data_IF_411145836773
#
_entry.id   IF_411145836773
#
_cell.length_a   1.000
_cell.length_b   1.000
_cell.length_c   1.000
_cell.angle_alpha   90.00
_cell.angle_beta   90.00
_cell.angle_gamma   90.00
#
_symmetry.space_group_name_H-M   'P 1'
#
loop_
_entity.id
_entity.type
_entity.pdbx_description
1 polymer ?
#
# COMPACT_ATOMS: atom_id res chain seq x y z
N UNK A 1 8.64 24.58 1.30
CA UNK A 1 9.13 24.59 -0.56
C UNK A 1 8.18 23.56 -0.96
N UNK A 2 7.19 23.96 -2.25
CA UNK A 2 5.79 23.27 -2.73
C UNK A 2 6.50 22.70 -3.82
N UNK A 3 5.87 21.49 -3.95
CA UNK A 3 6.22 20.47 -5.32
C UNK A 3 5.00 20.60 -5.93
N UNK A 4 5.14 19.71 -7.30
CA UNK A 4 3.83 19.57 -8.04
C UNK A 4 4.31 17.81 -8.85
N UNK A 5 3.28 16.82 -8.89
CA UNK A 5 3.80 15.93 -9.44
C UNK A 5 3.14 16.06 -11.24
N UNK A 6 4.25 15.25 -12.54
CA UNK A 6 3.80 15.12 -13.53
C UNK A 6 3.55 13.75 -13.58
N UNK A 7 2.80 12.77 -13.93
CA UNK A 7 3.35 11.57 -14.71
C UNK A 7 3.05 11.35 -16.00
N UNK A 8 3.82 10.98 -16.95
CA UNK A 8 4.10 11.16 -17.83
C UNK A 8 3.71 10.07 -18.57
N UNK A 9 2.56 9.81 -19.49
CA UNK A 9 2.22 8.19 -19.95
C UNK A 9 0.67 8.19 -20.60
N UNK A 10 0.31 7.67 -21.43
CA UNK A 10 -1.52 7.47 -21.62
C UNK A 10 -1.51 6.31 -21.52
N UNK A 11 -0.76 4.96 -20.81
CA UNK A 11 -1.23 3.92 -20.21
C UNK A 11 -2.00 4.60 -19.09
N UNK A 12 -1.46 5.78 -18.16
CA UNK A 12 -1.68 6.00 -17.12
C UNK A 12 -3.27 6.60 -16.65
N UNK A 13 -3.33 7.44 -18.10
CA UNK A 13 -4.49 7.76 -18.78
C UNK A 13 -6.22 7.09 -19.26
N UNK A 14 -5.52 5.87 -19.64
CA UNK A 14 -6.15 5.01 -20.05
C UNK A 14 -6.79 4.13 -18.77
N UNK A 15 -5.86 3.99 -18.07
CA UNK A 15 -6.20 3.04 -16.74
C UNK A 15 -5.61 2.03 -16.38
N UNK A 16 -4.73 1.65 -17.40
CA UNK A 16 -4.11 0.16 -17.76
C UNK A 16 -2.86 -0.08 -16.70
N UNK A 17 -2.80 1.00 -15.96
CA UNK A 17 -1.64 0.87 -15.19
C UNK A 17 -1.76 1.79 -13.73
N UNK A 18 -2.00 1.70 -12.72
CA UNK A 18 -1.85 2.39 -11.42
C UNK A 18 -1.04 3.27 -11.12
N UNK A 19 -0.96 4.68 -11.19
CA UNK A 19 0.08 5.15 -10.64
C UNK A 19 1.03 5.18 -9.35
N UNK A 20 1.96 4.12 -9.15
CA UNK A 20 2.37 3.51 -7.85
C UNK A 20 3.19 4.49 -7.84
N UNK A 21 3.65 5.09 -9.02
CA UNK A 21 5.29 6.42 -8.62
C UNK A 21 4.52 7.67 -7.57
N UNK A 22 3.64 7.99 -8.60
CA UNK A 22 2.88 9.57 -7.62
C UNK A 22 2.72 8.79 -6.07
N UNK A 23 1.96 7.50 -5.80
CA UNK A 23 1.79 7.04 -4.20
C UNK A 23 3.16 7.19 -3.49
N UNK A 24 4.01 6.78 -4.50
CA UNK A 24 5.68 6.50 -3.51
C UNK A 24 6.20 7.79 -3.17
N UNK A 25 6.08 9.03 -4.27
CA UNK A 25 6.94 10.25 -4.17
C UNK A 25 6.26 11.03 -3.22
N UNK A 26 4.78 10.81 -3.36
CA UNK A 26 4.23 11.67 -2.06
C UNK A 26 4.68 11.22 -1.04
N UNK A 27 4.94 9.92 -0.68
CA UNK A 27 5.48 9.61 0.91
C UNK A 27 6.78 10.36 0.69
N UNK A 28 7.80 10.04 -0.10
CA UNK A 28 9.08 10.76 0.47
C UNK A 28 8.96 12.06 0.45
N UNK A 29 8.33 12.55 0.00
CA UNK A 29 8.10 14.12 -0.25
C UNK A 29 7.71 14.36 1.34
N UNK A 30 7.03 14.02 1.74
CA UNK A 30 6.37 14.20 2.56
C UNK A 30 7.05 14.22 4.12
N UNK A 31 7.82 12.88 4.03
CA UNK A 31 9.11 12.65 4.64
C UNK A 31 10.19 13.73 4.69
N UNK A 32 9.88 14.43 4.01
CA UNK A 32 11.22 15.79 4.42
C UNK A 32 10.69 16.51 4.47
N UNK A 33 9.18 16.89 4.20
CA UNK A 33 8.61 18.26 4.38
C UNK A 33 8.63 19.36 3.61
N UNK A 34 8.65 18.51 2.27
CA UNK A 34 7.55 19.18 0.47
C UNK A 34 6.63 18.53 0.42
N UNK A 35 5.92 19.58 0.75
CA UNK A 35 4.45 20.34 0.74
C UNK A 35 4.22 19.63 -0.94
N UNK A 36 3.81 18.38 -0.98
CA UNK A 36 2.86 18.00 -2.58
C UNK A 36 1.79 18.11 -2.50
N UNK A 37 1.40 19.63 -3.37
CA UNK A 37 0.18 20.05 -3.41
C UNK A 37 -0.49 19.77 -4.99
N UNK A 38 -0.30 19.39 -5.59
CA UNK A 38 -0.74 19.00 -7.04
C UNK A 38 -0.12 17.30 -7.53
N UNK A 39 -1.08 16.14 -7.57
CA UNK A 39 -0.37 15.46 -8.22
C UNK A 39 -1.04 15.04 -10.12
N UNK A 40 -0.94 15.36 -11.16
CA UNK A 40 -1.19 15.03 -12.34
C UNK A 40 -1.33 14.37 -13.74
N UNK A 41 -1.49 13.45 -13.97
CA UNK A 41 -1.30 12.29 -15.07
C UNK A 41 -1.11 13.27 -16.42
N UNK A 42 -0.68 13.28 -17.46
CA UNK A 42 -0.54 14.07 -18.66
C UNK A 42 -0.14 12.92 -19.66
N UNK A 43 -1.10 12.82 -20.75
CA UNK A 43 -0.82 12.00 -21.72
C UNK A 43 0.58 12.29 -22.52
N UNK A 44 1.14 11.75 -23.92
CA UNK A 44 2.55 11.75 -24.82
C UNK A 44 2.07 12.63 -25.29
N UNK A 45 2.09 13.98 -25.03
CA UNK A 45 2.10 15.12 -25.74
C UNK A 45 2.73 16.34 -25.53
N UNK A 46 4.19 16.64 -26.25
CA UNK A 46 4.75 17.85 -26.04
C UNK A 46 3.92 19.35 -25.60
N UNK A 47 2.94 19.50 -26.46
CA UNK A 47 2.23 20.76 -26.19
C UNK A 47 1.80 20.93 -24.61
N UNK A 48 0.99 19.73 -24.44
CA UNK A 48 0.40 19.28 -23.26
C UNK A 48 1.10 19.40 -21.61
N UNK A 49 1.98 18.44 -22.22
CA UNK A 49 3.26 18.43 -20.71
C UNK A 49 4.15 19.92 -21.10
N UNK A 50 4.57 20.62 -21.77
CA UNK A 50 4.94 21.83 -21.77
C UNK A 50 3.98 23.03 -20.64
N UNK A 51 2.51 22.86 -21.16
CA UNK A 51 1.68 23.48 -20.63
C UNK A 51 1.86 23.29 -18.95
N UNK A 52 1.19 22.17 -18.74
CA UNK A 52 1.48 21.66 -17.43
C UNK A 52 2.63 21.83 -16.66
N UNK A 53 4.04 21.51 -17.22
CA UNK A 53 5.04 22.40 -16.59
C UNK A 53 5.03 23.45 -16.59
N UNK A 54 4.51 24.50 -17.36
CA UNK A 54 4.78 26.06 -16.73
C UNK A 54 3.49 26.18 -15.36
N UNK A 55 2.22 25.75 -16.20
CA UNK A 55 1.22 26.09 -14.60
C UNK A 55 1.78 25.56 -13.43
N UNK A 56 2.66 24.55 -13.48
CA UNK A 56 3.17 23.94 -11.87
C UNK A 56 4.10 24.48 -11.64
N UNK A 57 5.10 25.24 -12.34
CA UNK A 57 5.79 26.60 -11.98
C UNK A 57 5.77 27.73 -10.96
N UNK A 58 3.73 28.22 -11.96
CA UNK A 58 3.65 29.24 -11.30
C UNK A 58 3.14 28.75 -10.04
N UNK A 59 2.72 27.98 -9.30
CA UNK A 59 2.27 27.80 -8.25
C UNK A 59 3.51 26.70 -7.33
N UNK A 60 4.61 26.14 -7.59
CA UNK A 60 5.26 25.82 -7.02
C UNK A 60 6.56 25.71 -7.15
N UNK A 61 7.64 25.74 -5.90
CA UNK A 61 9.13 25.68 -6.50
C UNK A 61 9.66 24.75 -6.91
N UNK A 62 9.32 23.39 -7.08
CA UNK A 62 9.52 22.29 -7.64
C UNK A 62 8.52 21.79 -8.35
N UNK A 63 8.94 21.05 -9.96
CA UNK A 63 7.92 20.03 -10.50
C UNK A 63 8.83 19.41 -10.99
N UNK A 64 8.36 17.89 -10.54
CA UNK A 64 8.73 16.51 -10.67
C UNK A 64 8.27 15.90 -11.42
N UNK A 65 8.86 15.49 -12.64
CA UNK A 65 8.01 14.39 -13.85
C UNK A 65 8.54 13.08 -13.43
N UNK A 66 7.94 12.21 -14.06
CA UNK A 66 7.61 10.55 -14.01
C UNK A 66 7.59 10.26 -15.34
N UNK A 67 8.15 9.70 -15.94
CA UNK A 67 7.68 8.65 -17.72
C UNK A 67 8.60 9.63 -18.80
N UNK A 68 8.20 8.60 -20.00
CA UNK A 68 8.60 9.77 -21.08
C UNK A 68 9.75 9.91 -21.20
N UNK A 69 10.87 9.03 -20.55
CA UNK A 69 12.52 9.38 -21.17
C UNK A 69 12.98 8.37 -21.72
N UNK A 70 12.43 7.07 -22.17
CA UNK A 70 12.77 6.52 -23.15
C UNK A 70 13.12 6.61 -24.42
N UNK A 71 13.55 5.73 -25.32
CA UNK A 71 14.09 6.03 -26.93
C UNK A 71 12.92 5.83 -27.37
N UNK A 72 11.84 5.90 -27.27
CA UNK A 72 10.44 5.81 -27.97
C UNK A 72 9.87 7.12 -28.74
N UNK A 73 8.76 6.84 -29.90
CA UNK A 73 8.36 7.91 -30.46
C UNK A 73 7.75 8.70 -29.59
N UNK A 74 7.17 7.92 -28.82
CA UNK A 74 5.84 8.24 -27.19
C UNK A 74 6.59 8.61 -26.37
N UNK A 75 8.34 8.64 -26.12
CA UNK A 75 8.88 9.82 -25.01
C UNK A 75 8.90 10.90 -25.36
N UNK A 76 8.20 11.64 -24.87
CA UNK A 76 7.91 13.24 -25.17
C UNK A 76 8.14 14.15 -23.76
N UNK A 77 8.92 13.52 -22.80
CA UNK A 77 8.85 14.48 -21.63
C UNK A 77 10.29 15.57 -21.91
N UNK A 78 11.50 14.96 -22.63
CA UNK A 78 12.43 16.11 -22.90
C UNK A 78 12.13 17.42 -23.50
N UNK A 79 11.10 17.26 -25.03
CA UNK A 79 11.06 17.72 -25.90
C UNK A 79 9.58 19.21 -24.94
N UNK A 80 9.12 18.21 -24.15
CA UNK A 80 8.01 18.81 -23.46
C UNK A 80 8.27 19.55 -22.15
N UNK A 81 9.23 19.50 -21.37
CA UNK A 81 10.56 20.29 -20.41
C UNK A 81 11.22 21.49 -21.35
N UNK A 82 11.48 21.31 -22.70
CA UNK A 82 12.83 21.97 -23.61
C UNK A 82 11.35 23.22 -23.51
N UNK A 83 10.04 22.88 -24.74
CA UNK A 83 9.38 23.77 -24.94
C UNK A 83 8.77 24.45 -23.56
N UNK A 84 8.85 23.95 -22.74
CA UNK A 84 8.00 24.44 -21.52
C UNK A 84 8.93 25.43 -20.72
N UNK A 85 10.69 25.32 -20.92
CA UNK A 85 11.59 26.57 -20.80
C UNK A 85 12.23 27.20 -21.65
N UNK A 86 11.56 27.22 -23.37
CA UNK A 86 12.08 27.69 -24.18
C UNK A 86 13.36 27.35 -24.57
N UNK A 87 13.71 26.62 -24.35
CA UNK A 87 15.07 26.08 -24.36
C UNK A 87 15.10 25.36 -26.15
N UNK A 88 16.32 25.10 -26.68
CA UNK A 88 16.76 23.85 -27.58
C UNK A 88 17.08 22.72 -26.96
N UNK A 89 16.54 21.54 -27.56
CA UNK A 89 17.11 20.03 -27.16
C UNK A 89 18.34 20.48 -27.71
N UNK A 90 19.56 19.53 -27.07
CA UNK A 90 20.84 19.54 -26.98
C UNK A 90 21.58 18.19 -27.18
N UNK A 91 22.20 17.25 -28.24
CA UNK A 91 22.98 16.35 -27.92
C UNK A 91 23.95 16.49 -26.88
N UNK A 92 24.00 16.05 -26.19
CA UNK A 92 25.30 15.61 -24.50
C UNK A 92 26.32 14.69 -25.50
N UNK A 93 27.15 15.28 -25.88
CA UNK A 93 28.42 13.77 -26.27
C UNK A 93 28.91 13.07 -24.99
N UNK A 94 28.98 13.31 -23.88
CA UNK A 94 29.71 12.36 -22.99
C UNK A 94 28.15 11.24 -22.71
N UNK A 95 27.04 11.81 -22.62
CA UNK A 95 26.25 11.31 -22.53
C UNK A 95 25.81 9.88 -23.58
N UNK A 96 25.99 10.20 -24.40
CA UNK A 96 26.20 9.65 -26.16
C UNK A 96 27.21 8.87 -25.91
N UNK A 97 28.09 8.93 -25.54
CA UNK A 97 29.20 7.95 -25.57
C UNK A 97 29.25 7.10 -24.33
N UNK A 98 28.37 7.11 -23.15
CA UNK A 98 28.16 6.44 -22.06
C UNK A 98 27.16 5.65 -22.13
N UNK A 99 26.06 6.01 -23.21
CA UNK A 99 24.84 5.06 -23.34
C UNK A 99 25.58 4.17 -24.33
N UNK A 100 26.47 4.44 -25.37
CA UNK A 100 26.97 3.62 -26.28
C UNK A 100 27.95 2.23 -25.72
N UNK A 101 28.70 2.83 -24.99
CA UNK A 101 29.52 1.77 -23.84
C UNK A 101 28.18 0.75 -22.89
N UNK A 102 27.74 1.57 -22.60
CA UNK A 102 26.37 0.96 -21.84
C UNK A 102 25.66 0.05 -22.46
N UNK A 103 25.40 -0.01 -23.84
CA UNK A 103 24.56 -0.74 -25.15
C UNK A 103 25.35 -2.07 -25.59
N UNK A 104 26.98 -1.28 -25.87
CA UNK A 104 27.74 -2.49 -25.92
C UNK A 104 28.23 -3.50 -24.63
N UNK A 105 27.76 -3.12 -23.21
CA UNK A 105 28.10 -3.94 -21.79
C UNK A 105 26.72 -4.94 -22.16
N UNK A 106 25.49 -4.25 -22.42
CA UNK A 106 24.70 -5.10 -22.35
C UNK A 106 24.55 -5.99 -23.66
N UNK A 107 24.89 -5.71 -24.49
CA UNK A 107 24.81 -6.60 -25.62
C UNK A 107 25.69 -8.12 -25.81
N UNK A 108 26.78 -7.54 -24.76
CA UNK A 108 27.80 -8.88 -24.54
C UNK A 108 27.35 -10.14 -23.61
N UNK A 109 26.52 -9.30 -22.58
CA UNK A 109 25.70 -10.31 -21.06
C UNK A 109 24.07 -10.58 -21.81
N UNK A 110 23.85 -10.08 -22.69
CA UNK A 110 22.34 -10.25 -23.15
C UNK A 110 21.97 -11.78 -24.15
N UNK A 111 20.85 -11.72 -24.75
CA UNK A 111 20.46 -13.02 -25.76
C UNK A 111 21.03 -12.62 -27.00
N UNK A 112 21.42 -11.43 -27.28
CA UNK A 112 21.34 -10.96 -28.46
C UNK A 112 23.07 -11.00 -29.31
N UNK A 113 23.75 -11.25 -27.99
CA UNK A 113 25.52 -11.79 -28.37
C UNK A 113 26.14 -10.39 -28.67
N UNK A 114 27.34 -10.91 -29.20
CA UNK A 114 28.72 -9.38 -28.95
C UNK A 114 28.62 -9.01 -29.98
N UNK A 115 28.72 -7.55 -30.28
CA UNK A 115 28.11 -6.84 -31.79
C UNK A 115 26.99 -6.87 -31.62
N UNK A 116 25.94 -6.34 -30.85
CA UNK A 116 25.07 -5.84 -30.62
C UNK A 116 25.15 -3.68 -31.06
N UNK A 117 24.45 -3.39 -31.78
CA UNK A 117 24.45 -1.64 -31.33
C UNK A 117 23.38 -1.51 -31.32
N UNK A 118 23.13 -1.01 -30.27
CA UNK A 118 21.50 -0.50 -30.38
C UNK A 118 21.49 0.75 -31.24
N UNK A 119 19.64 0.83 -31.81
CA UNK A 119 19.34 1.63 -32.65
C UNK A 119 19.65 2.31 -32.64
N UNK A 120 19.75 3.96 -33.32
CA UNK A 120 20.03 5.29 -33.61
C UNK A 120 19.43 5.97 -32.57
N UNK A 121 17.73 5.69 -32.72
CA UNK A 121 16.77 6.24 -31.44
C UNK A 121 17.03 6.05 -30.16
N UNK A 122 18.05 5.19 -29.73
CA UNK A 122 18.31 4.92 -28.57
C UNK A 122 19.11 5.93 -28.12
N UNK A 123 19.53 6.81 -28.96
CA UNK A 123 20.41 7.58 -28.55
C UNK A 123 20.11 8.76 -28.20
N UNK A 124 18.45 9.09 -28.24
CA UNK A 124 17.55 10.17 -28.04
C UNK A 124 17.67 10.70 -26.80
N UNK A 125 17.96 9.71 -25.81
CA UNK A 125 18.30 9.70 -24.25
C UNK A 125 19.33 10.38 -23.85
N UNK A 126 20.25 10.63 -24.82
CA UNK A 126 21.20 11.53 -24.66
C UNK A 126 21.34 13.11 -25.03
N UNK A 127 19.81 13.76 -25.29
CA UNK A 127 19.02 15.05 -25.66
C UNK A 127 18.54 15.39 -24.50
N UNK A 128 19.04 16.62 -24.01
CA UNK A 128 18.91 17.14 -23.01
C UNK A 128 18.14 18.81 -23.38
N UNK A 129 17.35 19.20 -22.69
CA UNK A 129 17.00 20.34 -22.61
C UNK A 129 18.27 21.28 -22.44
N UNK A 130 18.08 23.11 -23.21
CA UNK A 130 19.69 23.38 -22.76
C UNK A 130 19.75 23.86 -21.36
N UNK A 131 20.99 23.52 -20.77
CA UNK A 131 21.29 24.15 -19.48
C UNK A 131 20.59 23.04 -18.66
N UNK A 132 20.09 22.16 -18.63
CA UNK A 132 19.85 20.97 -18.10
C UNK A 132 21.03 20.07 -17.38
N UNK A 133 21.12 19.60 -16.05
CA UNK A 133 22.00 18.38 -16.02
C UNK A 133 21.81 17.53 -15.83
N UNK A 134 22.65 16.37 -16.48
CA UNK A 134 22.04 14.69 -16.34
C UNK A 134 21.93 14.79 -14.45
N UNK A 135 20.52 13.71 -14.49
CA UNK A 135 20.71 13.21 -13.43
C UNK A 135 21.23 11.11 -13.81
N UNK A 136 21.92 11.19 -12.96
CA UNK A 136 22.65 9.18 -13.52
C UNK A 136 21.65 8.26 -12.97
N UNK A 137 21.48 7.48 -13.81
CA UNK A 137 20.71 6.34 -14.19
C UNK A 137 21.71 4.93 -13.94
N UNK A 138 21.65 4.22 -12.98
CA UNK A 138 22.71 3.23 -12.79
C UNK A 138 21.76 1.83 -13.26
N UNK A 139 20.71 2.25 -13.00
CA UNK A 139 19.92 0.69 -13.25
C UNK A 139 19.45 0.56 -14.46
N UNK A 140 18.78 1.63 -15.00
CA UNK A 140 18.21 1.91 -16.80
C UNK A 140 19.55 2.69 -17.69
N UNK A 141 18.82 3.07 -18.72
CA UNK A 141 19.72 3.78 -19.67
C UNK A 141 19.41 5.38 -19.89
N UNK A 142 18.55 5.44 -19.60
CA UNK A 142 17.51 7.10 -19.64
C UNK A 142 18.12 7.56 -18.33
N UNK A 143 18.97 8.61 -18.72
CA UNK A 143 19.31 9.35 -17.67
C UNK A 143 18.16 10.43 -17.16
N UNK A 144 17.97 11.15 -15.84
CA UNK A 144 17.51 11.87 -15.70
C UNK A 144 17.57 12.81 -16.05
N UNK A 145 16.94 14.09 -15.76
CA UNK A 145 16.90 15.23 -16.08
C UNK A 145 16.70 16.14 -14.93
N UNK A 146 17.52 17.51 -14.59
CA UNK A 146 17.35 18.72 -13.54
C UNK A 146 17.55 19.58 -14.23
N UNK A 147 17.04 20.44 -14.01
CA UNK A 147 17.08 22.07 -15.00
C UNK A 147 16.24 23.37 -13.86
N UNK A 148 17.32 23.96 -13.94
CA UNK A 148 16.65 24.94 -13.23
C UNK A 148 15.91 26.19 -14.43
N UNK A 149 14.71 26.79 -13.86
CA UNK A 149 13.90 27.97 -14.23
C UNK A 149 14.22 28.96 -13.67
N UNK A 150 13.91 30.13 -14.16
CA UNK A 150 13.21 31.05 -13.60
C UNK A 150 12.48 31.23 -12.76
N UNK A 151 11.05 30.10 -12.55
CA UNK A 151 10.01 29.89 -12.06
C UNK A 151 10.43 28.65 -10.44
N UNK A 152 11.62 28.40 -10.88
CA UNK A 152 11.53 26.83 -9.87
C UNK A 152 12.85 25.79 -10.23
N UNK A 153 12.77 24.61 -10.12
CA UNK A 153 13.39 23.66 -10.62
C UNK A 153 12.80 22.33 -11.10
N UNK A 154 12.68 21.96 -12.20
CA UNK A 154 12.32 20.75 -12.95
C UNK A 154 13.21 19.84 -12.71
N UNK A 155 12.75 18.53 -12.21
CA UNK A 155 13.61 17.04 -12.67
C UNK A 155 12.50 16.27 -12.87
N UNK A 156 13.33 15.16 -14.10
CA UNK A 156 12.18 14.15 -14.76
C UNK A 156 13.36 13.01 -14.62
N UNK A 157 12.31 12.43 -14.27
CA UNK A 157 12.83 10.77 -13.93
C UNK A 157 12.31 9.70 -14.85
N UNK A 158 12.91 8.36 -15.14
CA UNK A 158 12.21 7.24 -15.84
C UNK A 158 10.46 6.65 -15.21
N UNK A 159 9.61 6.64 -15.89
CA UNK A 159 8.59 5.56 -15.25
C UNK A 159 9.12 4.21 -14.65
N UNK A 160 9.90 3.52 -14.61
CA UNK A 160 10.20 2.23 -14.42
C UNK A 160 10.25 2.57 -12.94
N UNK A 161 9.95 2.05 -11.42
CA UNK A 161 10.33 2.23 -10.21
C UNK A 161 11.47 1.71 -10.20
N UNK A 162 11.74 0.48 -10.46
CA UNK A 162 13.34 0.27 -10.17
C UNK A 162 14.67 0.85 -11.04
N UNK A 163 14.15 2.30 -11.69
CA UNK A 163 15.19 2.99 -12.02
C UNK A 163 14.94 4.35 -11.24
N UNK A 164 13.41 4.81 -11.00
CA UNK A 164 13.14 5.65 -10.63
C UNK A 164 13.45 6.20 -9.36
N UNK A 165 13.20 4.86 -8.40
CA UNK A 165 13.25 5.53 -7.10
C UNK A 165 14.84 5.40 -6.42
N UNK A 166 15.89 4.42 -6.76
CA UNK A 166 17.27 5.29 -6.91
C UNK A 166 17.54 6.21 -7.48
N UNK A 167 17.24 6.86 -8.25
CA UNK A 167 17.41 8.01 -9.12
C UNK A 167 16.49 9.48 -7.94
N UNK A 168 15.56 9.04 -7.57
CA UNK A 168 14.93 10.26 -6.49
C UNK A 168 15.96 10.36 -5.19
N UNK A 169 16.30 8.80 -4.67
CA UNK A 169 16.85 9.24 -3.53
C UNK A 169 18.21 9.24 -3.71
N UNK A 170 19.03 9.36 -4.33
CA UNK A 170 20.55 9.70 -5.09
C UNK A 170 20.79 10.59 -5.11
N UNK A 171 19.68 11.20 -6.17
CA UNK A 171 20.14 12.36 -6.39
C UNK A 171 19.04 13.81 -6.77
N UNK A 172 17.60 13.47 -6.68
CA UNK A 172 16.53 14.52 -6.84
C UNK A 172 17.01 14.80 -4.39
N UNK A 173 16.28 13.78 -3.64
CA UNK A 173 16.55 14.46 -2.64
C UNK A 173 17.51 14.89 -2.09
N UNK A 174 18.71 14.63 -2.12
CA UNK A 174 19.33 15.39 -1.98
C UNK A 174 19.19 16.99 -2.07
N UNK A 175 19.17 16.98 -3.40
CA UNK A 175 18.80 18.36 -3.93
C UNK A 175 17.80 19.08 -3.25
N UNK A 176 16.57 18.68 -2.96
CA UNK A 176 15.50 19.44 -2.18
C UNK A 176 16.06 19.63 -0.82
N UNK A 177 16.47 18.99 -0.37
CA UNK A 177 16.96 18.83 1.19
C UNK A 177 17.61 20.42 1.04
N UNK A 178 18.45 20.27 0.42
CA UNK A 178 19.76 21.78 0.31
C UNK A 178 19.16 22.42 -0.13
N UNK A 179 17.70 22.84 -0.79
CA UNK A 179 16.93 23.98 -1.25
C UNK A 179 15.85 24.31 -0.48
N UNK A 180 15.47 23.26 0.66
CA UNK A 180 14.35 23.44 1.31
C UNK A 180 15.07 24.18 2.47
N UNK A 181 16.25 24.75 2.58
CA UNK A 181 16.92 25.50 3.61
C UNK A 181 17.07 24.74 4.95
N UNK A 182 16.49 25.10 6.40
CA UNK A 182 16.26 24.15 7.40
C UNK A 182 15.50 23.33 7.26
N UNK A 183 16.17 22.04 7.56
CA UNK A 183 15.50 20.94 7.75
C UNK A 183 14.37 20.69 8.61
N UNK A 184 13.20 20.39 8.13
CA UNK A 184 12.08 19.86 8.17
C UNK A 184 11.29 18.88 8.30
N UNK A 185 11.95 17.89 9.57
CA UNK A 185 11.40 16.86 9.28
C UNK A 185 9.64 16.60 9.77
N UNK A 186 9.32 15.30 8.86
CA UNK A 186 7.60 14.83 8.81
C UNK A 186 8.27 13.59 9.64
N UNK A 187 7.57 12.99 10.94
CA UNK A 187 7.77 12.11 10.88
C UNK A 187 5.78 11.49 11.68
N UNK A 188 5.95 10.30 10.98
CA UNK A 188 4.51 9.97 10.88
C UNK A 188 4.37 8.42 11.82
N UNK A 189 3.22 8.63 13.00
CA UNK A 189 2.99 7.84 13.70
C UNK A 189 1.45 7.07 13.50
N UNK A 190 1.74 5.73 12.86
CA UNK A 190 0.32 4.95 11.85
C UNK A 190 -0.69 3.87 13.09
N UNK A 191 -1.50 4.64 13.80
CA UNK A 191 -2.37 3.50 14.20
C UNK A 191 -3.42 2.41 13.79
N UNK A 192 -3.39 1.26 13.80
CA UNK A 192 -4.22 0.33 13.55
C UNK A 192 -5.23 -0.39 13.76
N UNK A 193 -6.46 -0.07 13.27
CA UNK A 193 -7.50 -0.42 13.55
C UNK A 193 -8.19 -1.56 13.38
N UNK A 194 -8.87 -2.50 13.61
CA UNK A 194 -9.90 -3.58 12.61
C UNK A 194 -11.01 -3.95 13.27
N UNK A 195 -12.28 -4.30 12.58
CA UNK A 195 -13.20 -4.78 13.76
C UNK A 195 -14.45 -3.78 13.64
N UNK A 196 -14.07 -2.66 13.27
CA UNK A 196 -14.71 -0.98 13.54
C UNK A 196 -14.63 -0.29 12.02
N UNK A 197 -15.27 0.26 11.95
CA UNK A 197 -16.18 0.99 10.47
C UNK A 197 -15.28 2.62 10.67
N UNK A 198 -15.05 2.96 9.65
CA UNK A 198 -13.91 4.29 9.26
C UNK A 198 -15.02 5.50 10.01
N UNK A 199 -16.16 5.81 9.86
CA UNK A 199 -17.22 6.56 10.54
C UNK A 199 -16.88 6.17 12.11
N UNK A 200 -17.15 4.96 12.74
CA UNK A 200 -16.83 4.90 14.31
C UNK A 200 -15.36 5.11 14.76
N UNK A 201 -14.15 4.98 13.53
CA UNK A 201 -13.31 5.37 14.36
C UNK A 201 -12.64 7.13 14.41
N UNK A 202 -13.44 7.60 13.36
CA UNK A 202 -13.03 9.19 13.10
C UNK A 202 -14.18 9.85 13.96
N UNK A 203 -15.32 9.24 14.17
CA UNK A 203 -15.91 9.84 15.44
C UNK A 203 -15.36 9.55 16.85
N UNK A 204 -14.70 8.67 17.27
CA UNK A 204 -13.86 8.21 18.50
C UNK A 204 -12.56 9.35 18.83
N UNK A 205 -11.86 10.31 17.64
CA UNK A 205 -11.53 10.65 17.00
C UNK A 205 -11.61 12.26 16.88
N UNK A 206 -13.10 12.67 16.92
CA UNK A 206 -13.09 14.15 16.75
C UNK A 206 -13.23 15.43 17.50
N UNK A 207 -13.74 14.93 18.94
CA UNK A 207 -12.51 16.16 19.55
C UNK A 207 -11.13 16.54 19.85
N UNK A 208 -10.06 15.30 19.15
CA UNK A 208 -9.08 15.44 18.91
C UNK A 208 -8.50 16.36 17.83
N UNK A 209 -9.38 15.73 16.49
CA UNK A 209 -9.00 16.31 15.49
C UNK A 209 -9.92 17.96 15.28
N UNK A 210 -10.72 18.09 16.00
CA UNK A 210 -11.70 19.53 16.47
C UNK A 210 -9.98 20.37 17.21
N UNK A 211 -9.51 19.66 18.33
CA UNK A 211 -8.50 20.43 19.01
C UNK A 211 -7.54 20.91 17.89
N UNK A 212 -7.13 20.02 16.88
CA UNK A 212 -5.85 20.00 16.29
C UNK A 212 -6.10 21.05 14.99
N UNK A 213 -7.08 21.19 14.83
CA UNK A 213 -7.18 21.83 13.46
C UNK A 213 -6.97 22.70 13.49
N UNK A 214 -6.79 24.26 14.47
CA UNK A 214 -6.78 25.37 14.25
C UNK A 214 -5.23 25.54 14.36
N UNK A 215 -4.67 24.73 15.27
CA UNK A 215 -3.05 24.14 15.38
C UNK A 215 -2.23 23.98 13.89
N UNK A 216 -2.57 23.37 13.36
CA UNK A 216 -2.33 22.24 11.94
C UNK A 216 -0.79 21.53 12.50
N UNK A 217 -0.89 21.66 13.16
CA UNK A 217 0.78 20.38 13.39
C UNK A 217 0.63 19.88 14.79
N UNK A 218 0.42 18.81 15.75
CA UNK A 218 0.17 17.53 14.59
C UNK A 218 -0.72 17.51 13.99
N UNK A 219 -0.75 16.52 12.55
CA UNK A 219 -2.45 16.47 12.11
C UNK A 219 -2.71 14.84 12.24
N UNK A 220 -4.17 14.67 12.05
CA UNK A 220 -5.06 13.58 11.63
C UNK A 220 -5.55 12.93 10.65
N UNK A 221 -5.13 11.92 10.41
CA UNK A 221 -5.81 11.48 8.97
C UNK A 221 -5.89 10.08 8.71
N UNK A 222 -7.38 10.00 8.01
CA UNK A 222 -7.83 8.69 8.24
C UNK A 222 -7.72 7.80 6.73
N UNK A 223 -7.51 6.78 6.71
CA UNK A 223 -7.05 5.57 5.37
C UNK A 223 -7.36 4.67 5.56
N UNK A 224 -9.04 4.10 5.22
CA UNK A 224 -9.75 3.09 5.14
C UNK A 224 -9.67 2.19 3.69
N UNK A 225 -8.56 0.98 3.99
CA UNK A 225 -8.50 -0.07 3.36
C UNK A 225 -8.79 -1.42 3.35
N UNK A 226 -9.44 -2.32 2.75
CA UNK A 226 -10.08 -3.62 2.83
C UNK A 226 -10.49 -3.97 4.66
N UNK A 227 -11.31 -3.37 4.72
CA UNK A 227 -11.98 -3.61 6.11
C UNK A 227 -11.22 -3.10 7.72
N UNK A 228 -9.99 -2.23 7.36
CA UNK A 228 -9.33 -1.97 8.14
C UNK A 228 -9.35 -0.48 8.24
N UNK A 229 -9.21 0.53 9.24
CA UNK A 229 -8.94 1.79 9.45
C UNK A 229 -7.66 2.26 9.90
N UNK A 230 -6.86 3.25 9.37
CA UNK A 230 -5.23 3.69 9.30
C UNK A 230 -5.63 5.15 10.08
N UNK A 231 -5.43 5.12 11.19
CA UNK A 231 -5.37 6.48 11.67
C UNK A 231 -3.85 6.88 11.96
N UNK A 232 -3.39 8.17 10.90
CA UNK A 232 -1.90 8.55 10.71
C UNK A 232 -2.23 9.89 11.27
N UNK A 233 -1.10 10.26 12.58
CA UNK A 233 -0.59 10.94 13.05
C UNK A 233 0.73 11.15 12.43
N UNK A 234 0.87 12.67 11.94
CA UNK A 234 1.81 13.37 11.73
C UNK A 234 2.27 14.74 12.03
N UNK A 235 3.67 15.02 12.39
CA UNK A 235 3.75 16.24 12.51
C UNK A 235 5.53 16.65 12.17
N UNK A 236 5.51 18.03 12.04
CA UNK A 236 6.67 18.54 11.65
C UNK A 236 7.42 19.16 12.31
N UNK A 237 8.30 19.03 12.57
CA UNK A 237 9.42 19.98 13.41
C UNK A 237 10.25 20.28 12.89
N UNK A 238 11.88 20.59 13.69
CA UNK A 238 13.11 21.02 13.17
C UNK A 238 14.04 19.48 13.41
N UNK A 239 13.44 18.94 14.44
CA UNK A 239 14.34 17.35 14.36
C UNK A 239 13.33 16.27 14.81
N UNK A 240 13.54 14.89 14.40
CA UNK A 240 12.67 13.88 15.12
C UNK A 240 12.22 13.74 15.68
N UNK A 241 13.28 14.06 16.93
CA UNK A 241 12.66 13.98 18.36
C UNK A 241 11.84 14.72 18.42
N UNK A 242 11.39 15.93 18.40
CA UNK A 242 10.99 16.79 18.36
C UNK A 242 9.38 17.04 17.90
N UNK A 243 9.42 16.15 16.55
CA UNK A 243 8.29 15.90 15.56
C UNK A 243 7.84 14.49 16.75
N UNK A 244 8.46 13.94 17.02
CA UNK A 244 7.73 12.59 18.08
C UNK A 244 7.37 13.34 19.77
N UNK A 245 7.45 14.11 20.14
CA UNK A 245 6.80 15.01 21.33
C UNK A 245 5.91 15.29 20.90
N UNK A 246 5.81 16.07 19.82
CA UNK A 246 4.42 16.38 19.28
C UNK A 246 3.55 15.27 18.76
N UNK A 247 3.53 14.21 18.72
CA UNK A 247 2.83 12.88 18.38
C UNK A 247 2.23 12.31 19.23
N UNK A 248 3.58 12.24 20.74
CA UNK A 248 2.97 11.27 21.71
C UNK A 248 1.35 11.64 22.43
N UNK A 249 1.13 13.05 22.63
CA UNK A 249 -0.02 13.04 23.45
C UNK A 249 -0.96 13.25 22.80
N UNK A 250 -1.52 12.81 21.05
CA UNK A 250 -2.16 12.75 20.32
C UNK A 250 -2.70 10.99 19.97
N UNK A 251 -0.90 10.21 20.32
CA UNK A 251 -0.94 8.89 20.15
C UNK A 251 -1.89 8.33 21.29
N UNK A 252 -1.33 9.03 22.91
CA UNK A 252 -2.30 8.49 23.98
C UNK A 252 -3.72 8.42 23.92
N UNK A 253 -3.97 10.28 23.40
CA UNK A 253 -5.29 10.49 23.28
C UNK A 253 -6.14 9.25 22.34
N UNK A 254 -5.77 8.63 21.26
CA UNK A 254 -6.45 8.13 19.98
C UNK A 254 -6.37 6.90 20.65
N UNK A 255 -5.19 6.13 21.37
CA UNK A 255 -5.09 4.57 21.92
C UNK A 255 -6.37 4.48 23.07
N UNK A 256 -6.30 5.72 24.05
CA UNK A 256 -7.43 5.63 24.88
C UNK A 256 -9.00 5.69 24.22
N UNK A 257 -8.84 6.52 23.21
CA UNK A 257 -9.86 6.62 22.55
C UNK A 257 -10.50 5.07 21.61
N UNK A 258 -9.90 4.92 20.60
CA UNK A 258 -9.87 3.65 20.17
C UNK A 258 -9.96 2.26 20.72
N UNK A 259 -9.68 2.18 22.12
CA UNK A 259 -9.51 0.90 23.18
C UNK A 259 -8.58 -0.48 22.29
N UNK A 260 -10.19 -1.22 22.36
CA UNK A 260 -9.66 -2.62 21.70
C UNK A 260 -9.66 -2.64 19.86
N UNK A 261 -9.94 -1.62 20.00
CA UNK A 261 -9.98 -2.14 18.07
C UNK A 261 -8.92 -1.53 17.23
N UNK A 262 -7.75 -0.91 18.33
CA UNK A 262 -6.69 -0.90 18.12
C UNK A 262 -5.67 -2.11 17.67
N UNK A 263 -5.10 -2.67 16.87
CA UNK A 263 -4.24 -3.75 17.38
C UNK A 263 -3.14 -3.69 16.96
N UNK A 264 -2.21 -2.74 16.52
CA UNK A 264 -1.06 -2.49 16.49
C UNK A 264 -0.76 -1.16 15.61
N UNK A 265 0.75 -0.80 15.36
CA UNK A 265 1.06 0.40 15.11
C UNK A 265 2.09 0.33 13.87
N UNK A 266 2.51 0.86 13.77
CA UNK A 266 3.40 1.66 11.85
C UNK A 266 3.03 0.23 10.93
N UNK A 267 4.03 -0.97 11.12
CA UNK A 267 4.20 -1.69 10.33
C UNK A 267 3.21 -2.94 10.73
N UNK A 268 2.85 -3.12 11.98
CA UNK A 268 2.15 -4.00 12.25
C UNK A 268 1.23 -4.61 11.58
N UNK A 269 0.50 -5.74 11.15
CA UNK A 269 -0.50 -6.67 10.85
C UNK A 269 -1.16 -7.15 11.57
N UNK A 270 -2.85 -7.22 10.83
CA UNK A 270 -3.14 -8.22 11.96
C UNK A 270 -3.19 -9.52 12.21
N UNK A 271 -2.49 -10.31 11.20
CA UNK A 271 -2.50 -11.58 10.85
C UNK A 271 -0.27 -11.45 12.23
N UNK A 272 0.01 -10.70 12.22
CA UNK A 272 1.15 -10.89 12.42
C UNK A 272 0.55 -10.56 14.21
N UNK A 273 0.17 -9.58 14.54
CA UNK A 273 -0.47 -9.79 15.86
C UNK A 273 -1.44 -10.86 16.28
N UNK A 274 -2.23 -11.26 15.67
CA UNK A 274 -2.71 -12.65 15.90
C UNK A 274 -1.91 -13.96 16.20
N UNK A 275 -0.76 -13.73 15.20
CA UNK A 275 0.52 -14.87 15.29
C UNK A 275 1.11 -14.74 16.30
N UNK A 276 1.41 -13.70 16.79
CA UNK A 276 2.66 -13.22 18.18
C UNK A 276 1.75 -13.37 19.88
N UNK A 277 0.01 -13.33 19.79
CA UNK A 277 -0.36 -13.49 20.92
C UNK A 277 -0.34 -15.27 20.76
N UNK A 278 -0.62 -15.69 20.28
CA UNK A 278 -0.51 -17.22 19.89
C UNK A 278 0.47 -18.01 20.60
N UNK A 279 1.81 -17.33 19.91
CA UNK A 279 3.47 -17.68 20.22
C UNK A 279 3.43 -17.12 21.72
N UNK A 280 2.94 -16.11 22.24
CA UNK A 280 3.45 -15.75 23.70
C UNK A 280 2.57 -16.39 24.33
N UNK A 281 1.31 -17.41 23.94
CA UNK A 281 0.15 -18.13 24.74
C UNK A 281 0.96 -19.58 24.85
N UNK A 282 1.93 -19.51 23.88
CA UNK A 282 2.03 -21.21 23.02
C UNK A 282 1.44 -22.04 22.66
N UNK A 283 0.36 -21.64 22.30
CA UNK A 283 -0.60 -21.42 21.22
C UNK A 283 -0.46 -22.19 19.79
N UNK A 284 -1.43 -22.59 19.35
CA UNK A 284 -1.67 -22.92 17.93
C UNK A 284 -2.66 -22.77 17.01
N UNK A 285 -2.91 -22.71 15.93
CA UNK A 285 -4.15 -21.80 15.05
C UNK A 285 -4.36 -23.21 13.99
N UNK A 286 -5.42 -23.42 13.85
CA UNK A 286 -5.83 -24.29 12.14
C UNK A 286 -7.18 -23.55 12.02
N UNK A 287 -7.50 -23.12 10.49
CA UNK A 287 -8.71 -22.88 10.00
C UNK A 287 -9.22 -23.20 9.24
N UNK A 288 -10.56 -23.27 9.38
CA UNK A 288 -11.67 -23.88 8.21
C UNK A 288 -12.16 -22.47 7.03
N UNK A 289 -12.02 -22.88 6.08
CA UNK A 289 -12.80 -21.27 5.74
C UNK A 289 -13.69 -22.74 4.34
N UNK A 290 -14.82 -21.55 3.94
CA UNK A 290 -15.66 -21.83 3.43
C UNK A 290 -15.69 -20.76 2.63
N UNK A 291 -16.41 -19.43 2.24
CA UNK A 291 -16.61 -18.48 1.61
C UNK A 291 -15.37 -17.53 1.23
N UNK A 292 -14.20 -17.91 2.00
CA UNK A 292 -13.11 -17.25 1.96
C UNK A 292 -12.37 -17.61 0.92
N UNK A 293 -12.43 -18.90 1.07
CA UNK A 293 -11.55 -19.48 0.28
C UNK A 293 -10.69 -20.14 0.22
N UNK A 294 -9.36 -20.15 1.39
CA UNK A 294 -8.22 -20.02 1.21
C UNK A 294 -7.27 -18.46 1.94
N UNK A 295 -8.29 -17.45 1.79
CA UNK A 295 -7.66 -16.15 2.28
C UNK A 295 -7.27 -15.98 3.79
N UNK A 296 -8.29 -16.55 4.62
CA UNK A 296 -7.18 -16.14 5.93
C UNK A 296 -5.86 -17.13 6.15
N UNK A 297 -6.28 -18.39 5.61
CA UNK A 297 -4.75 -18.99 5.58
C UNK A 297 -3.55 -18.78 5.05
N UNK A 298 -3.90 -17.61 4.06
CA UNK A 298 -2.63 -17.14 2.59
C UNK A 298 -2.37 -15.66 3.51
N UNK A 299 -3.59 -15.30 3.97
CA UNK A 299 -2.92 -14.17 4.80
C UNK A 299 -2.21 -13.97 6.11
N UNK A 300 -2.49 -15.37 6.77
CA UNK A 300 -1.50 -15.54 7.85
C UNK A 300 0.19 -16.17 7.32
N UNK A 301 -0.48 -17.19 6.26
CA UNK A 301 1.18 -17.44 5.85
C UNK A 301 2.18 -16.47 5.07
N UNK A 302 1.89 -15.40 4.76
CA UNK A 302 2.18 -14.00 4.39
C UNK A 302 3.04 -13.70 5.49
N UNK A 303 3.04 -13.73 6.76
CA UNK A 303 4.15 -13.40 7.93
C UNK A 303 4.89 -14.55 7.88
N UNK A 304 6.13 -13.99 8.12
CA UNK A 304 7.22 -14.45 8.01
C UNK A 304 7.49 -15.14 9.41
N UNK A 305 7.68 -17.10 10.00
CA UNK A 305 7.56 -17.60 10.78
C UNK A 305 5.88 -17.89 11.33
N UNK A 306 5.51 -18.00 10.22
CA UNK A 306 3.97 -18.18 10.65
C UNK A 306 3.63 -19.80 11.27
N UNK A 307 4.60 -21.11 10.46
CA UNK A 307 4.61 -21.35 10.79
C UNK A 307 4.76 -22.54 11.92
N UNK A 308 5.82 -21.84 13.12
CA UNK A 308 5.78 -21.84 14.75
C UNK A 308 4.45 -21.80 15.58
N UNK A 309 3.38 -21.28 14.69
CA UNK A 309 2.12 -21.21 15.75
C UNK A 309 0.82 -21.84 14.80
N UNK A 310 0.86 -21.62 13.78
CA UNK A 310 0.02 -22.01 12.28
C UNK A 310 0.28 -23.48 11.82
N UNK A 311 -0.88 -24.61 11.87
CA UNK A 311 -0.75 -25.61 11.63
C UNK A 311 -1.21 -25.95 10.22
N UNK A 312 -1.90 -24.78 9.71
CA UNK A 312 -2.38 -25.48 8.33
C UNK A 312 -4.19 -24.78 8.36
N UNK A 313 -5.16 -25.45 6.92
CA UNK A 313 -6.12 -24.72 7.07
C UNK A 313 -6.70 -25.91 5.67
N UNK A 314 -8.01 -25.80 6.20
CA UNK A 314 -9.16 -26.91 4.96
C UNK A 314 -9.65 -25.91 4.70
N UNK A 315 -9.98 -25.80 3.33
CA UNK A 315 -10.83 -25.60 2.12
C UNK A 315 -12.30 -26.43 2.42
N UNK A 316 -13.33 -26.31 2.95
CA UNK A 316 -14.45 -26.77 3.09
C UNK A 316 -15.57 -26.01 2.12
N UNK A 317 -15.38 -25.90 1.08
CA UNK A 317 -16.07 -24.87 -0.18
C UNK A 317 -17.60 -25.57 -0.52
N UNK A 318 -17.67 -27.16 -0.62
CA UNK A 318 -18.61 -27.46 -0.85
C UNK A 318 -19.32 -28.14 0.52
N UNK A 319 -20.72 -28.48 0.53
CA UNK A 319 -21.38 -28.65 2.32
C UNK A 319 -20.91 -30.36 2.55
N UNK A 320 -20.62 -31.04 1.64
CA UNK A 320 -20.07 -32.55 1.77
C UNK A 320 -18.50 -32.65 2.32
N UNK A 321 -18.03 -31.25 2.02
CA UNK A 321 -16.53 -31.22 2.33
C UNK A 321 -16.77 -30.55 4.16
N UNK A 322 -17.64 -30.62 4.60
CA UNK A 322 -17.74 -30.34 6.02
C UNK A 322 -18.31 -31.24 6.51
N UNK A 323 -18.83 -31.79 6.30
CA UNK A 323 -18.92 -33.82 6.98
C UNK A 323 -17.85 -34.24 7.14
N UNK A 324 -17.62 -34.56 5.61
CA UNK A 324 -16.45 -35.59 5.49
C UNK A 324 -15.16 -35.29 5.50
N UNK A 325 -14.75 -34.01 5.39
CA UNK A 325 -13.20 -33.52 5.82
C UNK A 325 -13.66 -32.87 7.44
N UNK A 326 -14.41 -32.55 7.85
CA UNK A 326 -14.44 -31.84 9.14
C UNK A 326 -15.17 -32.53 10.37
N UNK A 327 -15.93 -33.49 9.70
CA UNK A 327 -16.53 -33.98 10.93
C UNK A 327 -17.90 -33.62 11.47
N UNK A 328 -18.30 -32.26 10.81
CA UNK A 328 -19.83 -31.59 11.24
C UNK A 328 -20.96 -32.48 10.85
N UNK A 329 -21.55 -32.61 11.99
CA UNK A 329 -22.20 -33.29 12.38
C UNK A 329 -23.95 -33.16 10.62
N UNK A 330 -23.60 -33.98 10.09
CA UNK A 330 -25.06 -34.29 9.04
C UNK A 330 -26.15 -33.43 9.70
N UNK A 331 -26.69 -34.08 10.87
CA UNK A 331 -28.19 -32.86 11.86
C UNK A 331 -27.51 -31.79 11.93
N UNK A 332 -26.75 -31.41 12.07
CA UNK A 332 -26.16 -29.74 11.88
C UNK A 332 -26.57 -28.98 10.84
N UNK A 333 -25.99 -29.67 9.63
CA UNK A 333 -26.00 -29.18 8.47
C UNK A 333 -27.92 -29.09 7.57
N UNK A 334 -28.38 -30.11 8.32
CA UNK A 334 -29.54 -30.50 7.58
C UNK A 334 -30.79 -29.54 8.63
N UNK A 335 -30.26 -29.44 9.45
CA UNK A 335 -31.66 -28.48 10.41
C UNK A 335 -30.98 -27.41 10.59
N UNK A 336 -30.05 -26.82 10.45
CA UNK A 336 -29.42 -25.30 10.67
C UNK A 336 -28.48 -25.01 9.53
N UNK A 337 -28.37 -25.73 8.72
CA UNK A 337 -27.96 -25.13 6.99
C UNK A 337 -26.20 -24.72 7.17
N UNK A 338 -25.61 -25.18 5.87
CA UNK A 338 -24.10 -24.79 6.03
C UNK A 338 -23.41 -23.12 6.54
N UNK A 339 -24.68 -22.20 6.39
CA UNK A 339 -24.47 -20.90 6.54
C UNK A 339 -25.06 -21.04 8.23
N UNK A 340 -24.44 -21.37 9.12
CA UNK A 340 -25.23 -21.18 10.11
C UNK A 340 -23.81 -20.97 11.57
N UNK A 341 -24.24 -20.22 12.96
CA UNK A 341 -23.58 -20.11 13.54
C UNK A 341 -22.62 -21.95 14.42
N UNK A 342 -23.96 -22.38 14.01
CA UNK A 342 -23.48 -24.07 14.50
C UNK A 342 -22.41 -24.43 14.13
N UNK A 343 -22.50 -24.53 12.00
CA UNK A 343 -21.77 -24.77 11.18
C UNK A 343 -20.44 -24.43 11.74
N UNK A 344 -20.59 -22.84 11.59
CA UNK A 344 -19.08 -22.51 11.80
C UNK A 344 -18.56 -23.32 13.69
N UNK A 345 -19.36 -23.26 14.23
CA UNK A 345 -18.52 -23.62 15.56
C UNK A 345 -18.14 -24.86 15.31
N UNK A 346 -18.79 -25.76 14.84
CA UNK A 346 -18.67 -26.97 14.12
C UNK A 346 -17.59 -27.02 13.10
N UNK A 347 -17.30 -26.73 11.70
CA UNK A 347 -16.03 -26.40 11.23
C UNK A 347 -14.90 -25.98 12.20
N UNK A 348 -14.98 -25.24 13.06
CA UNK A 348 -13.83 -24.65 13.41
C UNK A 348 -13.19 -25.99 15.08
N UNK A 349 -14.31 -26.94 15.61
CA UNK A 349 -13.77 -27.50 16.26
C UNK A 349 -13.04 -28.88 15.02
N UNK A 350 -13.64 -29.06 14.69
CA UNK A 350 -13.59 -30.19 13.33
C UNK A 350 -11.85 -29.79 12.65
N UNK A 351 -11.75 -28.97 12.73
CA UNK A 351 -10.14 -27.71 12.11
C UNK A 351 -9.20 -28.40 13.39
N UNK A 352 -9.16 -27.82 14.36
CA UNK A 352 -8.54 -27.61 15.22
C UNK A 352 -8.26 -29.04 15.32
N UNK A 353 -9.14 -30.26 15.32
CA UNK A 353 -9.06 -31.84 16.11
C UNK A 353 -8.08 -32.29 15.03
N UNK A 354 -8.41 -32.28 13.92
CA UNK A 354 -8.13 -33.06 12.44
C UNK A 354 -6.47 -32.12 12.09
N UNK A 355 -6.18 -31.20 12.49
CA UNK A 355 -4.93 -30.25 12.77
C UNK A 355 -4.31 -30.12 14.01
N UNK A 356 -4.82 -31.23 15.04
CA UNK A 356 -3.80 -31.08 16.32
C UNK A 356 -3.38 -29.81 16.84
N UNK A 357 -4.49 -28.32 16.49
CA UNK A 357 -4.14 -27.39 17.12
C UNK A 357 -4.68 -27.50 18.80
N UNK A 358 -4.28 -26.16 19.26
CA UNK A 358 -4.70 -25.81 20.38
C UNK A 358 -6.01 -24.74 19.87
N UNK A 359 -6.23 -23.68 19.31
CA UNK A 359 -7.17 -23.30 18.52
C UNK A 359 -7.81 -23.56 17.25
N UNK A 360 -8.73 -23.42 16.76
CA UNK A 360 -9.95 -23.65 15.90
C UNK A 360 -10.26 -22.56 15.35
N UNK A 361 -10.22 -21.63 14.10
CA UNK A 361 -10.64 -20.47 13.67
C UNK A 361 -11.56 -20.95 12.33
N UNK A 362 -13.23 -20.67 12.24
CA UNK A 362 -13.54 -20.97 11.25
C UNK A 362 -14.50 -19.84 10.49
N UNK A 363 -14.91 -19.86 9.13
CA UNK A 363 -16.10 -19.01 8.38
C UNK A 363 -16.50 -19.78 7.61
N UNK A 364 -17.70 -19.44 7.95
CA UNK A 364 -18.75 -19.52 7.03
C UNK A 364 -20.04 -18.28 6.12
N UNK A 365 -20.51 -18.22 5.25
CA UNK A 365 -21.21 -17.54 4.93
C UNK A 365 -21.58 -17.23 3.62
N UNK A 366 -22.10 -16.39 2.99
CA UNK A 366 -22.87 -16.06 1.73
C UNK A 366 -22.05 -15.04 1.30
N UNK A 367 -21.27 -14.79 0.00
CA UNK A 367 -20.50 -14.09 -0.30
C UNK A 367 -20.95 -13.17 -1.37
N UNK A 368 -22.30 -13.62 -2.33
CA UNK A 368 -22.73 -12.86 -3.27
C UNK A 368 -22.74 -13.67 -4.40
N UNK A 369 -22.98 -13.73 -5.89
CA UNK A 369 -23.86 -12.37 -5.81
C UNK A 369 -25.39 -12.42 -5.53
N UNK A 370 -25.57 -13.87 -5.57
CA UNK A 370 -27.33 -14.80 -5.23
C UNK A 370 -27.01 -15.00 -3.69
N UNK A 371 -28.57 -15.19 -2.64
CA UNK A 371 -28.46 -15.74 -1.55
C UNK A 371 -28.27 -17.26 -1.55
N UNK A 372 -28.10 -17.80 -0.58
CA UNK A 372 -27.82 -19.00 -0.20
C UNK A 372 -28.32 -19.52 1.11
N UNK A 373 -29.48 -20.41 1.28
CA UNK A 373 -29.91 -21.16 1.98
C UNK A 373 -30.83 -20.34 2.74
N UNK A 374 -31.99 -19.53 2.05
CA UNK A 374 -32.57 -18.34 2.19
C UNK A 374 -32.24 -16.94 3.30
N UNK A 375 -30.60 -17.11 3.03
CA UNK A 375 -29.88 -16.44 3.78
C UNK A 375 -29.44 -15.31 2.90
N UNK A 376 -29.28 -14.10 3.28
CA UNK A 376 -28.81 -12.51 2.60
C UNK A 376 -27.32 -12.78 2.41
N UNK A 377 -27.18 -12.00 1.07
CA UNK A 377 -25.75 -11.76 1.01
C UNK A 377 -24.88 -10.89 1.80
N UNK A 378 -23.82 -11.45 1.78
CA UNK A 378 -23.00 -10.82 3.36
C UNK A 378 -23.02 -11.28 4.51
N UNK A 379 -24.52 -12.14 4.67
CA UNK A 379 -24.11 -13.23 5.68
C UNK A 379 -23.10 -14.15 6.43
N UNK A 380 -22.38 -13.57 7.24
CA UNK A 380 -21.09 -14.38 7.70
C UNK A 380 -21.48 -15.03 9.16
N UNK A 381 -20.88 -16.28 9.47
CA UNK A 381 -20.43 -16.87 10.64
C UNK A 381 -18.99 -16.87 10.65
N UNK A 382 -18.69 -16.71 12.18
CA UNK A 382 -16.78 -16.84 12.05
C UNK A 382 -17.75 -17.91 13.56
N UNK A 383 -16.74 -18.89 13.59
CA UNK A 383 -16.44 -19.65 14.87
C UNK A 383 -15.02 -19.86 15.29
N UNK A 384 -15.22 -19.89 16.54
CA UNK A 384 -13.74 -20.31 17.30
C UNK A 384 -13.95 -21.02 18.73
N UNK A 385 -12.72 -22.11 18.60
CA UNK A 385 -12.90 -22.72 19.54
C UNK A 385 -11.16 -22.99 20.24
N UNK A 386 -11.09 -23.01 21.24
CA UNK A 386 -9.99 -22.90 22.12
C UNK A 386 -10.15 -23.40 23.82
N UNK A 387 -9.24 -23.07 24.32
CA UNK A 387 -9.16 -22.59 25.98
C UNK A 387 -10.35 -21.83 26.52
N UNK A 388 -10.78 -20.54 25.74
CA UNK A 388 -11.73 -20.08 26.16
C UNK A 388 -13.10 -20.40 25.81
N UNK A 389 -13.74 -21.90 25.43
CA UNK A 389 -14.67 -22.37 25.08
C UNK A 389 -14.67 -22.24 23.42
N UNK A 390 -16.19 -22.65 23.33
CA UNK A 390 -16.87 -22.36 21.39
C UNK A 390 -17.73 -20.94 21.74
N UNK A 391 -16.90 -20.13 20.50
CA UNK A 391 -17.34 -18.74 20.47
C UNK A 391 -17.88 -18.51 18.98
N UNK A 392 -19.01 -17.73 18.71
CA UNK A 392 -19.56 -17.69 17.40
C UNK A 392 -19.71 -16.57 17.30
N UNK A 393 -19.38 -15.16 16.67
CA UNK A 393 -19.73 -14.40 15.72
C UNK A 393 -20.75 -14.04 14.48
N UNK A 394 -22.22 -13.62 14.57
CA UNK A 394 -22.42 -13.59 13.08
C UNK A 394 -22.43 -12.19 12.53
N UNK A 395 -22.27 -11.32 11.60
CA UNK A 395 -21.99 -10.01 11.41
C UNK A 395 -22.97 -10.20 9.75
N UNK A 396 -23.33 -8.95 9.06
CA UNK A 396 -23.85 -9.08 7.86
C UNK A 396 -23.27 -7.93 7.28
N UNK A 397 -22.11 -8.68 6.07
CA UNK A 397 -21.13 -7.57 5.32
C UNK A 397 -22.25 -6.72 4.07
N UNK A 398 -21.55 -4.91 3.80
CA UNK A 398 -22.47 -4.44 3.01
C UNK A 398 -22.15 -4.67 1.55
N UNK A 399 -20.82 -5.21 1.46
CA UNK A 399 -19.83 -5.35 0.14
C UNK A 399 -20.37 -6.71 -1.10
N UNK A 400 -20.00 -6.25 -2.56
CA UNK A 400 -20.09 -7.28 -3.44
C UNK A 400 -19.14 -8.87 -3.12
N UNK A 401 -19.47 -9.87 -3.97
CA UNK A 401 -18.33 -10.88 -3.82
C UNK A 401 -16.94 -10.52 -2.88
N UNK A 402 -16.11 -9.68 -3.68
CA UNK A 402 -15.00 -9.56 -3.26
C UNK A 402 -14.71 -8.89 -2.03
N UNK A 403 -15.46 -7.99 -1.85
CA UNK A 403 -15.72 -7.15 -1.09
C UNK A 403 -15.98 -8.10 -0.06
N UNK A 404 -16.34 -8.47 0.44
CA UNK A 404 -17.72 -9.54 1.27
C UNK A 404 -16.10 -10.77 1.78
N UNK A 405 -15.58 -11.36 1.16
CA UNK A 405 -14.60 -12.02 1.19
C UNK A 405 -13.19 -11.37 2.44
N UNK A 406 -13.23 -10.34 1.70
CA UNK A 406 -12.06 -9.63 2.44
C UNK A 406 -12.09 -9.25 3.67
N UNK A 407 -13.46 -8.61 4.05
CA UNK A 407 -13.75 -8.17 4.75
C UNK A 407 -14.47 -9.90 6.22
N UNK A 408 -14.96 -10.34 5.72
CA UNK A 408 -14.70 -11.60 6.20
C UNK A 408 -14.01 -12.29 7.17
N UNK A 409 -12.38 -11.89 6.30
CA UNK A 409 -11.07 -12.59 7.00
C UNK A 409 -11.02 -11.78 7.84
N UNK A 410 -10.85 -9.94 7.76
CA UNK A 410 -10.37 -9.22 8.70
C UNK A 410 -10.92 -9.16 9.92
N UNK A 411 -12.60 -9.38 9.79
CA UNK A 411 -13.74 -10.09 10.87
C UNK A 411 -12.83 -11.09 11.53
N UNK A 412 -12.46 -12.45 10.93
CA UNK A 412 -12.37 -13.38 11.67
C UNK A 412 -11.20 -13.21 12.57
N UNK A 413 -10.13 -12.63 11.73
CA UNK A 413 -9.09 -12.51 12.84
C UNK A 413 -8.83 -11.42 13.74
N UNK A 414 -9.61 -10.43 13.98
CA UNK A 414 -10.08 -9.53 14.71
C UNK A 414 -10.95 -9.98 16.09
N UNK A 415 -11.82 -10.98 15.27
CA UNK A 415 -12.59 -11.59 16.36
C UNK A 415 -11.31 -12.41 17.34
N UNK A 416 -10.53 -13.41 16.63
CA UNK A 416 -9.57 -13.61 17.54
C UNK A 416 -8.54 -13.18 18.19
N UNK A 417 -8.37 -12.78 17.88
CA UNK A 417 -7.36 -11.39 18.26
C UNK A 417 -7.62 -11.12 19.47
N UNK A 418 -9.39 -10.45 19.41
CA UNK A 418 -9.81 -9.77 20.50
C UNK A 418 -10.48 -10.69 21.90
N UNK A 419 -10.17 -11.69 21.18
CA UNK A 419 -10.98 -13.05 22.30
C UNK A 419 -9.56 -13.61 23.03
N UNK A 420 -8.49 -14.30 22.28
CA UNK A 420 -6.53 -13.66 22.60
C UNK A 420 -6.26 -12.75 23.68
N UNK A 421 -6.94 -11.36 23.04
CA UNK A 421 -6.34 -10.78 24.35
C UNK A 421 -7.00 -10.31 25.28
N UNK A 422 -8.64 -10.61 25.56
CA UNK A 422 -8.66 -10.74 26.77
C UNK A 422 -8.74 -12.23 28.10
N UNK A 423 -8.36 -12.92 27.35
CA UNK A 423 -7.57 -13.89 28.52
C UNK A 423 -6.73 -14.03 28.48
N UNK A 424 -5.99 -13.34 28.65
CA UNK A 424 -4.72 -13.75 28.97
C UNK A 424 -4.27 -13.66 30.51
N UNK A 425 -4.22 -14.09 31.02
CA UNK A 425 -4.40 -14.25 32.67
C UNK A 425 -3.26 -14.76 32.97
#
# INVERSE_FOLDING_TARGET
MRAELLAVGDELLFGDIVNGNAAWLGRQLADVGVELTTSTVVGDNVEMIAARVREALGRADTVILTGGLGPTQDDLTREGIALAAGVALRRDPFLEAALRRRFQALGRQGPVGAGFEAPEMNYRQADLPGGAEPLPNEVGTAPGIRLETAGGVVYAMPGVPGEMYPMFTGSVLPDLLRRAGEPAVVVHRVLRTAGVWESVVAQALAGEVDRLAPVGNPMIAFLASGGQTRVRISARAGDRAEARRLIEPVEEAARAALGIALYGVDDDTLEGTVLRLLAERGETLAVAESMTGGLVAGRLTDVAGASAVFRGGVVSYATEAKESVLGVDPDVLATSGAVSPEAAAAMAAGVRDLLGATNGLAVTGVAGPDEQESKPVGTVHIGMVGAFGTLTRSLRLPGDRRTNRIYAVVQALDALRRTLSVHTC
#
